data_IF_329728510456
#
_entry.id   IF_329728510456
#
_cell.length_a   1.000
_cell.length_b   1.000
_cell.length_c   1.000
_cell.angle_alpha   90.00
_cell.angle_beta   90.00
_cell.angle_gamma   90.00
#
_symmetry.space_group_name_H-M   'P 1'
#
loop_
_entity.id
_entity.type
_entity.pdbx_description
1 polymer ?
#
# COMPACT_ATOMS: atom_id res chain seq x y z
N UNK A 1 -43.87 5.39 -13.46
CA UNK A 1 -44.72 4.24 -13.77
C UNK A 1 -44.91 3.55 -15.81
N UNK A 2 -44.39 2.67 -15.95
CA UNK A 2 -45.35 1.80 -17.16
C UNK A 2 -45.03 2.49 -18.64
N UNK A 3 -44.62 1.94 -19.25
CA UNK A 3 -44.35 2.03 -20.79
C UNK A 3 -45.21 0.85 -20.94
N UNK A 4 -45.85 0.37 -22.03
CA UNK A 4 -46.57 -0.41 -22.70
C UNK A 4 -45.90 -1.20 -24.29
N UNK A 5 -45.82 -2.48 -24.32
CA UNK A 5 -45.16 -3.19 -25.29
C UNK A 5 -46.20 -3.66 -26.12
N UNK A 6 -45.95 -2.74 -27.43
CA UNK A 6 -47.36 -3.83 -28.21
C UNK A 6 -46.20 -4.47 -29.04
N UNK A 7 -47.23 -6.11 -29.18
CA UNK A 7 -46.88 -7.20 -29.90
C UNK A 7 -47.05 -7.21 -31.49
N UNK A 8 -46.18 -7.59 -32.11
CA UNK A 8 -46.23 -7.57 -33.82
C UNK A 8 -46.52 -9.20 -33.64
N UNK A 9 -47.73 -9.37 -34.88
CA UNK A 9 -48.19 -10.76 -35.15
C UNK A 9 -46.82 -11.27 -36.51
N UNK A 10 -47.06 -12.31 -36.07
CA UNK A 10 -46.13 -13.24 -37.30
C UNK A 10 -46.30 -13.21 -38.50
N UNK A 11 -45.66 -13.04 -39.97
CA UNK A 11 -46.36 -12.98 -41.55
C UNK A 11 -46.88 -14.62 -41.78
N UNK A 12 -47.68 -14.59 -42.33
CA UNK A 12 -48.24 -16.30 -42.64
C UNK A 12 -47.60 -16.53 -43.80
N UNK A 13 -47.44 -17.43 -44.02
CA UNK A 13 -46.54 -18.62 -45.21
C UNK A 13 -46.37 -18.28 -46.53
N UNK A 14 -47.60 -17.84 -46.89
CA UNK A 14 -47.86 -17.77 -48.33
C UNK A 14 -47.56 -16.69 -49.12
N UNK A 15 -46.36 -15.68 -48.48
CA UNK A 15 -45.21 -14.76 -49.02
C UNK A 15 -43.77 -15.50 -49.43
N UNK A 16 -43.75 -16.91 -49.40
CA UNK A 16 -42.61 -17.18 -49.29
C UNK A 16 -42.25 -17.97 -50.52
N UNK A 17 -43.23 -18.28 -51.40
CA UNK A 17 -43.38 -19.09 -52.36
C UNK A 17 -42.98 -18.58 -53.96
N UNK A 18 -43.26 -17.06 -53.86
CA UNK A 18 -43.21 -15.91 -54.46
C UNK A 18 -41.91 -15.48 -55.30
N UNK A 19 -41.18 -15.27 -53.96
CA UNK A 19 -39.54 -14.83 -54.17
C UNK A 19 -38.58 -16.05 -54.63
N UNK A 20 -39.29 -17.50 -54.73
CA UNK A 20 -37.75 -18.13 -54.91
C UNK A 20 -37.74 -18.40 -56.20
N UNK A 21 -38.84 -18.16 -57.21
CA UNK A 21 -39.02 -18.18 -58.95
C UNK A 21 -38.36 -16.79 -59.40
N UNK A 22 -37.78 -15.91 -58.75
CA UNK A 22 -37.06 -14.75 -59.51
C UNK A 22 -35.35 -15.23 -58.91
N UNK A 23 -34.83 -16.12 -58.58
CA UNK A 23 -33.59 -15.88 -57.99
C UNK A 23 -32.56 -17.10 -58.76
N UNK A 24 -32.78 -17.39 -59.73
CA UNK A 24 -32.49 -18.63 -60.56
C UNK A 24 -31.49 -17.94 -61.58
N UNK A 25 -31.54 -16.60 -62.39
CA UNK A 25 -31.39 -15.72 -63.13
C UNK A 25 -30.05 -14.71 -63.29
N UNK A 26 -29.37 -14.39 -61.65
CA UNK A 26 -28.28 -13.66 -61.74
C UNK A 26 -26.59 -13.92 -61.51
N UNK A 27 -26.46 -15.24 -61.26
CA UNK A 27 -25.21 -16.24 -61.41
C UNK A 27 -24.38 -15.93 -62.79
N UNK A 28 -24.15 -15.05 -63.26
CA UNK A 28 -23.22 -14.84 -64.33
C UNK A 28 -22.29 -13.43 -64.67
N UNK A 29 -22.52 -12.26 -63.83
CA UNK A 29 -21.89 -11.18 -64.26
C UNK A 29 -21.51 -10.47 -62.59
N UNK A 30 -20.56 -10.69 -61.97
CA UNK A 30 -19.51 -9.89 -61.27
C UNK A 30 -18.61 -10.32 -60.79
N UNK A 31 -17.44 -10.89 -61.56
CA UNK A 31 -15.92 -10.59 -60.99
C UNK A 31 -15.49 -9.46 -61.05
N UNK A 32 -14.74 -9.55 -60.00
CA UNK A 32 -13.90 -8.22 -59.26
C UNK A 32 -14.83 -7.03 -58.23
N UNK A 33 -14.55 -7.28 -57.05
CA UNK A 33 -14.03 -6.01 -56.27
C UNK A 33 -13.89 -6.33 -55.21
N UNK A 34 -12.44 -6.25 -54.47
CA UNK A 34 -11.77 -5.73 -53.08
C UNK A 34 -12.90 -6.28 -51.90
N UNK A 35 -11.92 -7.50 -51.03
CA UNK A 35 -11.84 -7.06 -49.64
C UNK A 35 -12.87 -7.14 -48.05
N UNK A 36 -13.21 -8.50 -48.26
CA UNK A 36 -14.08 -8.36 -47.16
C UNK A 36 -12.88 -8.84 -45.74
N UNK A 37 -13.34 -8.00 -44.56
CA UNK A 37 -13.08 -8.10 -43.37
C UNK A 37 -13.42 -9.27 -42.89
N UNK A 38 -12.55 -10.58 -42.38
CA UNK A 38 -12.60 -11.41 -41.41
C UNK A 38 -12.78 -11.06 -39.75
N UNK A 39 -13.86 -11.05 -39.42
CA UNK A 39 -14.33 -11.20 -37.77
C UNK A 39 -13.87 -12.39 -37.32
N UNK A 40 -12.50 -12.98 -36.70
CA UNK A 40 -12.91 -13.76 -35.69
C UNK A 40 -13.16 -12.83 -34.40
N UNK A 41 -13.94 -14.13 -33.64
CA UNK A 41 -14.63 -13.51 -32.36
C UNK A 41 -12.98 -13.52 -31.32
N UNK A 42 -11.95 -12.81 -31.41
CA UNK A 42 -11.11 -12.55 -30.31
C UNK A 42 -12.08 -12.66 -28.65
N UNK A 43 -12.05 -13.22 -27.74
CA UNK A 43 -12.22 -13.09 -26.78
C UNK A 43 -11.18 -12.08 -26.51
N UNK A 44 -11.81 -11.01 -25.98
CA UNK A 44 -11.22 -9.94 -25.23
C UNK A 44 -10.99 -9.72 -23.93
N UNK A 45 -10.18 -10.85 -23.64
CA UNK A 45 -9.37 -10.53 -22.25
C UNK A 45 -8.65 -9.70 -21.95
N UNK A 46 -9.23 -8.19 -21.85
CA UNK A 46 -8.29 -7.22 -21.75
C UNK A 46 -7.77 -7.28 -20.57
N UNK A 47 -6.65 -7.69 -20.77
CA UNK A 47 -4.81 -7.40 -19.88
C UNK A 47 -4.85 -6.17 -19.37
N UNK A 48 -5.80 -5.40 -18.68
CA UNK A 48 -5.62 -4.64 -18.09
C UNK A 48 -4.02 -3.80 -17.89
N UNK A 49 -3.52 -3.53 -18.72
CA UNK A 49 -1.77 -3.14 -18.84
C UNK A 49 -1.40 -2.69 -17.37
N UNK A 50 -0.87 -3.61 -16.32
CA UNK A 50 -0.67 -3.26 -15.28
C UNK A 50 0.31 -1.93 -15.49
N UNK A 51 0.25 -0.61 -15.18
CA UNK A 51 1.09 0.29 -14.92
C UNK A 51 1.45 0.72 -13.84
N UNK A 52 3.01 -0.49 -13.61
CA UNK A 52 4.09 -0.14 -13.03
C UNK A 52 4.74 1.33 -12.66
N UNK A 53 4.43 2.44 -13.12
CA UNK A 53 5.19 3.68 -12.73
C UNK A 53 4.16 4.35 -11.28
N UNK A 54 2.69 3.85 -11.17
CA UNK A 54 2.77 4.34 -9.64
C UNK A 54 3.44 3.40 -8.34
N UNK A 55 3.14 2.13 -8.69
CA UNK A 55 4.01 1.36 -8.07
C UNK A 55 5.38 1.65 -7.34
N UNK A 56 6.12 2.30 -8.65
CA UNK A 56 8.20 2.96 -8.16
C UNK A 56 7.56 3.81 -7.48
N UNK A 57 6.67 4.61 -7.98
CA UNK A 57 6.48 5.85 -7.07
C UNK A 57 6.42 5.80 -5.52
N UNK A 58 5.53 5.59 -5.44
CA UNK A 58 4.89 4.38 -4.33
C UNK A 58 6.07 4.24 -3.61
N UNK A 59 6.93 2.97 -3.92
CA UNK A 59 8.18 2.69 -3.11
C UNK A 59 8.65 3.35 -3.09
N UNK A 60 9.60 4.39 -3.94
CA UNK A 60 10.70 5.42 -3.90
C UNK A 60 9.86 6.63 -3.01
N UNK A 61 8.61 6.79 -2.88
CA UNK A 61 8.17 7.33 -1.54
C UNK A 61 8.53 7.16 -0.55
N UNK A 62 7.98 5.46 -0.24
CA UNK A 62 8.35 4.92 1.04
C UNK A 62 9.64 4.38 1.71
N UNK A 63 10.45 4.32 0.51
CA UNK A 63 12.19 4.63 0.66
C UNK A 63 12.78 5.72 1.34
N UNK A 64 12.13 6.99 0.95
CA UNK A 64 12.48 8.11 1.21
C UNK A 64 11.81 8.30 2.78
N UNK A 65 11.30 8.20 3.19
CA UNK A 65 10.20 8.36 4.31
C UNK A 65 11.13 7.00 4.97
N UNK A 66 11.51 5.66 5.05
CA UNK A 66 11.91 5.01 5.83
C UNK A 66 13.77 5.69 6.20
N UNK A 67 14.24 6.06 5.03
CA UNK A 67 15.57 7.25 5.49
C UNK A 67 15.95 8.21 6.03
N UNK A 68 14.67 9.20 6.16
CA UNK A 68 14.33 10.34 6.76
C UNK A 68 13.93 9.97 7.88
N UNK A 69 13.11 9.13 8.40
CA UNK A 69 12.64 8.34 9.78
C UNK A 69 14.09 8.37 10.79
N UNK A 70 13.95 8.92 11.95
CA UNK A 70 14.67 8.86 12.94
C UNK A 70 14.39 7.26 13.35
N UNK A 71 15.76 6.49 13.21
CA UNK A 71 15.71 4.92 13.61
C UNK A 71 15.47 4.73 15.15
N UNK A 72 14.28 3.72 15.97
CA UNK A 72 14.55 3.43 16.95
C UNK A 72 15.98 2.61 17.14
N UNK A 73 16.04 2.83 18.43
CA UNK A 73 17.59 2.16 19.24
C UNK A 73 16.51 1.59 20.21
N UNK A 74 17.14 0.23 20.54
CA UNK A 74 17.33 -0.63 22.09
C UNK A 74 18.59 0.03 23.17
N UNK A 75 17.99 0.54 23.76
CA UNK A 75 18.57 1.14 25.23
C UNK A 75 18.57 0.49 26.33
N UNK A 76 20.07 -0.16 26.29
CA UNK A 76 19.73 -0.79 27.90
C UNK A 76 20.67 0.44 28.81
N UNK A 77 20.14 0.52 29.77
CA UNK A 77 20.20 1.44 30.74
C UNK A 77 20.02 0.90 32.29
N UNK A 78 21.20 1.28 33.55
CA UNK A 78 21.19 0.88 34.90
C UNK A 78 20.54 2.07 35.85
N UNK A 79 20.07 1.86 36.86
CA UNK A 79 20.38 2.63 38.17
C UNK A 79 19.71 2.03 39.59
N UNK A 80 20.61 2.25 40.05
CA UNK A 80 21.23 1.46 41.42
C UNK A 80 20.88 -0.08 41.57
N UNK A 81 21.68 -0.57 40.93
CA UNK A 81 22.25 -2.01 40.37
C UNK A 81 21.37 -2.65 39.49
N UNK A 82 19.96 -1.86 38.96
CA UNK A 82 18.83 -2.86 37.94
C UNK A 82 19.26 -2.31 37.33
N UNK A 83 19.31 -3.50 36.10
CA UNK A 83 19.47 -3.22 34.26
C UNK A 83 18.21 -3.05 33.80
N UNK A 84 17.62 -2.50 32.71
CA UNK A 84 16.19 -2.45 32.23
C UNK A 84 16.36 -2.06 30.66
N UNK A 85 15.88 -3.09 29.95
CA UNK A 85 16.26 -2.56 28.47
C UNK A 85 14.41 -1.95 28.12
N UNK A 86 14.71 -0.66 26.89
CA UNK A 86 13.86 0.35 26.56
C UNK A 86 14.16 0.38 24.77
N UNK A 87 12.93 0.59 24.41
CA UNK A 87 12.78 1.13 22.74
C UNK A 87 12.98 2.73 22.91
N UNK A 88 14.25 3.60 22.98
CA UNK A 88 14.35 4.80 22.80
C UNK A 88 14.37 5.22 21.11
N UNK A 89 13.23 6.10 20.94
CA UNK A 89 12.44 7.03 20.06
C UNK A 89 12.98 8.00 19.98
N UNK A 90 14.18 9.11 18.92
CA UNK A 90 14.75 10.22 18.95
C UNK A 90 13.61 11.41 18.55
N UNK A 91 12.43 10.72 18.41
CA UNK A 91 11.20 11.61 17.96
C UNK A 91 11.46 12.49 16.12
N UNK A 92 10.64 12.62 15.66
CA UNK A 92 10.29 12.81 13.92
C UNK A 92 10.23 14.20 14.04
N UNK A 93 10.46 15.65 13.83
CA UNK A 93 10.08 17.06 13.45
C UNK A 93 10.29 17.61 14.71
N UNK A 94 10.81 17.60 15.55
CA UNK A 94 10.73 18.44 16.87
C UNK A 94 10.14 18.26 17.73
N UNK A 95 9.65 16.98 17.48
CA UNK A 95 9.24 15.92 18.49
C UNK A 95 10.47 15.46 19.88
N UNK A 96 10.11 15.55 20.82
CA UNK A 96 10.74 15.51 21.89
C UNK A 96 11.11 13.67 21.66
N UNK A 97 12.14 13.33 22.13
CA UNK A 97 12.76 12.20 22.07
C UNK A 97 12.16 11.70 23.53
N UNK A 98 11.73 10.66 23.34
CA UNK A 98 10.64 9.53 24.45
C UNK A 98 11.11 7.93 24.23
N UNK A 99 10.89 7.37 25.41
CA UNK A 99 10.68 5.71 25.59
C UNK A 99 9.45 5.48 25.44
N UNK A 100 9.74 4.26 24.39
CA UNK A 100 8.36 3.99 23.78
C UNK A 100 7.37 2.97 24.59
N UNK A 101 8.54 2.46 25.45
CA UNK A 101 7.93 1.15 26.80
C UNK A 101 6.63 2.39 27.75
N UNK A 102 7.56 3.24 28.29
CA UNK A 102 6.75 4.36 29.23
C UNK A 102 6.04 5.13 28.74
N UNK A 103 6.47 6.00 27.63
CA UNK A 103 5.95 6.67 27.50
C UNK A 103 6.67 8.41 27.93
N UNK A 104 7.96 8.18 28.36
CA UNK A 104 8.26 9.31 29.03
C UNK A 104 9.55 9.71 28.29
N UNK A 105 9.76 11.52 28.72
CA UNK A 105 10.41 12.26 27.75
C UNK A 105 12.24 11.30 27.94
N UNK A 106 12.68 11.56 26.91
CA UNK A 106 14.14 10.56 27.13
C UNK A 106 14.99 11.61 26.50
N UNK A 107 16.45 12.28 27.39
CA UNK A 107 16.98 13.13 26.91
C UNK A 107 18.54 12.11 27.00
N UNK A 108 19.17 12.12 26.02
CA UNK A 108 20.88 11.17 26.24
C UNK A 108 21.78 12.56 26.12
N UNK A 109 22.33 12.67 26.95
CA UNK A 109 23.98 13.44 26.96
C UNK A 109 24.12 12.99 26.06
N UNK A 110 25.23 14.12 24.96
CA UNK A 110 26.11 14.38 24.52
C UNK A 110 27.21 12.94 24.24
N UNK A 111 27.42 12.61 25.13
CA UNK A 111 28.31 11.44 24.85
C UNK A 111 27.84 9.94 25.08
N UNK A 112 26.26 10.17 25.06
CA UNK A 112 25.42 8.97 24.87
C UNK A 112 25.78 8.04 26.20
N UNK A 113 26.27 8.32 27.42
CA UNK A 113 26.98 7.44 28.27
C UNK A 113 25.24 7.59 29.37
N UNK A 114 24.80 9.14 29.42
CA UNK A 114 23.84 9.40 30.67
C UNK A 114 22.37 9.68 29.74
N UNK A 115 21.85 8.82 30.34
CA UNK A 115 20.35 8.71 29.77
C UNK A 115 19.44 9.66 31.23
N UNK A 116 18.76 10.74 30.62
CA UNK A 116 17.61 11.32 31.39
C UNK A 116 16.40 11.22 31.31
N UNK A 117 15.34 10.76 32.21
CA UNK A 117 14.31 10.49 31.94
C UNK A 117 13.46 11.37 32.72
N UNK A 118 12.53 12.06 31.68
CA UNK A 118 11.54 13.07 32.14
C UNK A 118 10.21 12.63 32.46
N UNK A 119 9.59 12.82 33.61
CA UNK A 119 8.16 12.58 33.40
C UNK A 119 6.84 13.71 33.01
N UNK A 120 7.84 14.92 33.09
CA UNK A 120 6.89 16.27 32.54
C UNK A 120 7.96 16.87 31.68
N UNK A 121 7.23 17.91 30.78
CA UNK A 121 8.30 18.71 29.94
C UNK A 121 8.85 20.08 30.35
N UNK A 122 8.25 20.64 31.30
CA UNK A 122 8.73 21.83 32.24
C UNK A 122 9.77 22.10 33.13
N UNK A 123 10.28 20.69 33.70
CA UNK A 123 11.70 21.02 34.48
C UNK A 123 12.79 19.98 34.10
N UNK A 124 13.77 20.29 33.88
CA UNK A 124 15.11 19.49 33.50
C UNK A 124 15.25 18.47 35.65
N UNK A 125 15.12 19.77 36.47
CA UNK A 125 15.39 19.26 37.51
C UNK A 125 14.55 18.35 37.96
N UNK A 126 13.74 17.81 37.94
CA UNK A 126 12.31 16.63 38.53
C UNK A 126 13.00 15.38 37.48
N UNK A 127 14.10 15.33 36.49
CA UNK A 127 14.59 14.32 35.76
C UNK A 127 15.15 13.51 36.70
N UNK A 128 15.15 12.08 36.11
CA UNK A 128 15.56 11.14 37.03
C UNK A 128 17.08 10.76 36.13
N UNK A 129 18.81 10.65 36.70
CA UNK A 129 19.61 10.38 35.86
C UNK A 129 19.54 8.18 35.46
N UNK A 130 20.15 7.89 34.41
CA UNK A 130 20.32 6.20 34.34
C UNK A 130 21.78 6.72 33.47
N UNK A 131 22.73 5.57 33.48
CA UNK A 131 23.46 5.02 33.10
C UNK A 131 23.45 4.20 32.15
N UNK A 132 23.43 4.61 30.92
CA UNK A 132 23.27 3.31 29.35
C UNK A 132 25.00 3.00 29.84
N UNK A 133 24.22 1.42 29.11
CA UNK A 133 25.31 0.49 29.23
C UNK A 133 25.55 0.35 27.85
N UNK A 134 24.36 -0.14 27.43
CA UNK A 134 24.64 -0.51 25.93
C UNK A 134 23.61 0.46 24.47
N UNK A 135 23.84 0.26 23.53
CA UNK A 135 23.03 1.25 22.65
C UNK A 135 22.98 -0.16 21.50
N UNK A 136 21.92 -0.61 21.47
CA UNK A 136 21.94 -2.19 20.61
C UNK A 136 20.80 -0.86 19.05
N UNK A 137 20.76 -1.62 17.78
CA UNK A 137 20.30 -0.97 16.41
C UNK A 137 18.86 -0.88 16.32
N UNK A 138 18.57 -0.81 15.55
CA UNK A 138 16.85 -0.84 15.08
C UNK A 138 16.90 -1.93 14.80
N UNK A 139 17.35 -2.87 14.69
CA UNK A 139 17.14 -4.68 13.99
C UNK A 139 16.77 -5.03 15.59
N UNK A 140 17.42 -4.77 16.91
CA UNK A 140 17.30 -5.44 17.66
C UNK A 140 16.12 -4.54 18.67
N UNK A 141 16.13 -3.52 18.28
CA UNK A 141 14.47 -2.76 18.94
C UNK A 141 13.42 -3.34 18.40
N UNK A 142 13.56 -3.81 16.71
CA UNK A 142 12.45 -4.67 16.30
C UNK A 142 12.38 -5.70 16.62
N UNK A 143 13.37 -6.66 16.75
CA UNK A 143 13.22 -7.75 17.67
C UNK A 143 12.65 -7.80 18.73
N UNK A 144 13.05 -7.16 19.37
CA UNK A 144 12.80 -6.85 20.69
C UNK A 144 10.80 -6.50 20.93
N UNK A 145 10.24 -5.55 20.03
CA UNK A 145 9.10 -5.60 19.76
C UNK A 145 8.28 -6.43 19.47
N UNK A 146 8.74 -7.20 18.53
CA UNK A 146 7.65 -8.39 18.22
C UNK A 146 7.88 -9.33 19.04
N UNK A 147 9.34 -9.43 20.27
CA UNK A 147 8.87 -10.50 20.93
C UNK A 147 8.10 -10.12 21.83
N UNK A 148 7.98 -8.88 22.76
CA UNK A 148 7.58 -8.47 23.63
C UNK A 148 5.83 -8.92 23.18
N UNK A 149 5.54 -8.25 22.28
CA UNK A 149 3.89 -7.97 21.83
C UNK A 149 3.06 -9.72 21.75
N UNK A 150 4.04 -10.50 21.88
CA UNK A 150 3.73 -12.09 21.46
C UNK A 150 3.34 -12.69 22.45
N UNK A 151 3.70 -11.91 23.81
CA UNK A 151 4.00 -12.56 24.78
C UNK A 151 2.49 -11.78 26.22
#
# INVERSE_FOLDING_TARGET
MSNKIKQQKLLSPEQLKKQQAQRKQQKLKHANQSQSNTLKPTNQIETKKRNWLPTIIISALLGICILLAPKPALLTYQKSGVTTQSIYWPGIFNTDAQLLDSHLLATLDNQEKNLFICHNQTDISGCQKYQVIEKSGPISAAIFYLSHKKN
#
